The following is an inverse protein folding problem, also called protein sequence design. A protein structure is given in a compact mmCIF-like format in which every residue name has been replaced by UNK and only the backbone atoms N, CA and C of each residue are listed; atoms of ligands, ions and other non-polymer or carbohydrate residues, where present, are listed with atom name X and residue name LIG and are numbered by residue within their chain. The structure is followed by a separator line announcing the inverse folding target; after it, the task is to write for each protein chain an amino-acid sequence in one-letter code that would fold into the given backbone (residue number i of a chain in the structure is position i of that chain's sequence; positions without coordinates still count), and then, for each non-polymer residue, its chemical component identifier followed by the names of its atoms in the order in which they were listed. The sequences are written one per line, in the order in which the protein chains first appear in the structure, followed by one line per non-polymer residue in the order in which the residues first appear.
data_IF_120736941284
#
_entry.id   IF_120736941284
#
_cell.length_a   1.000
_cell.length_b   1.000
_cell.length_c   1.000
_cell.angle_alpha   90.00
_cell.angle_beta   90.00
_cell.angle_gamma   90.00
#
_symmetry.space_group_name_H-M   'P 1'
#
loop_
_entity.id
_entity.type
_entity.pdbx_description
1 polymer ?
#
# COMPACT_ATOMS: atom_id res chain seq x y z
N UNK A 1 15.83 -5.87 -2.15
CA UNK A 1 14.86 -5.50 -0.91
C UNK A 1 13.84 -5.45 -1.19
N UNK A 2 12.66 -5.66 -0.31
CA UNK A 2 11.09 -5.93 -0.97
C UNK A 2 10.73 -4.38 -1.22
N UNK A 3 10.04 -3.68 -1.96
CA UNK A 3 9.21 -2.27 -2.17
C UNK A 3 8.11 -2.52 -2.60
N UNK A 4 7.68 -1.34 -2.96
CA UNK A 4 5.93 -1.16 -3.22
C UNK A 4 5.43 -0.26 -4.15
N UNK A 5 4.52 -0.66 -4.50
CA UNK A 5 3.87 0.74 -5.73
C UNK A 5 3.06 1.59 -5.08
N UNK A 6 2.50 1.70 -3.99
CA UNK A 6 1.50 2.27 -3.30
C UNK A 6 1.08 3.44 -3.67
N UNK A 7 2.53 4.01 -3.51
CA UNK A 7 2.74 6.08 -4.00
C UNK A 7 1.86 5.95 -5.29
N UNK A 8 2.37 5.24 -6.39
CA UNK A 8 2.33 5.70 -7.92
C UNK A 8 0.80 5.22 -7.82
N UNK A 9 0.56 4.22 -7.46
CA UNK A 9 -1.02 3.43 -7.33
C UNK A 9 -1.64 4.99 -6.69
N UNK A 10 -1.38 5.32 -5.78
CA UNK A 10 -2.56 5.91 -5.14
C UNK A 10 -2.53 7.94 -5.76
N UNK A 11 -1.41 8.12 -6.06
CA UNK A 11 -1.11 9.41 -7.00
C UNK A 11 -1.42 9.41 -8.68
N UNK A 12 -2.01 8.26 -8.99
CA UNK A 12 -2.12 8.03 -10.26
C UNK A 12 -3.57 7.42 -10.50
N UNK A 13 -4.44 6.94 -9.90
CA UNK A 13 -5.45 5.98 -9.87
C UNK A 13 -6.55 6.70 -8.83
N UNK A 14 -5.93 6.91 -7.82
CA UNK A 14 -7.30 7.70 -6.86
C UNK A 14 -7.28 8.52 -6.68
N UNK A 15 -5.99 9.68 -6.50
CA UNK A 15 -5.72 10.61 -6.96
C UNK A 15 -6.53 11.44 -5.03
N UNK A 16 -5.61 10.55 -4.62
CA UNK A 16 -6.13 10.75 -3.02
C UNK A 16 -5.04 11.22 -1.98
N UNK A 17 -5.05 11.69 -0.92
CA UNK A 17 -4.04 12.45 0.12
C UNK A 17 -3.64 10.69 0.63
N UNK A 18 -3.23 10.92 1.55
CA UNK A 18 -2.52 9.58 2.24
C UNK A 18 -3.78 9.34 3.16
N UNK A 19 -4.09 10.28 3.79
CA UNK A 19 -5.56 9.74 4.86
C UNK A 19 -6.09 9.26 4.53
N UNK A 20 -7.52 9.89 3.10
CA UNK A 20 -8.52 9.21 2.75
C UNK A 20 -8.08 7.95 1.98
N UNK A 21 -6.99 7.75 0.89
CA UNK A 21 -6.51 6.58 0.92
C UNK A 21 -6.12 5.09 1.71
N UNK A 22 -5.74 5.76 3.13
CA UNK A 22 -5.56 4.91 4.21
C UNK A 22 -6.79 4.42 4.77
N UNK A 23 -7.77 5.27 4.92
CA UNK A 23 -9.18 5.47 5.23
C UNK A 23 -9.85 4.39 4.29
N UNK A 24 -9.75 4.16 2.75
CA UNK A 24 -10.19 3.48 2.08
C UNK A 24 -9.77 2.24 1.90
N UNK A 25 -8.32 2.25 2.14
CA UNK A 25 -7.46 0.64 2.32
C UNK A 25 -8.07 -0.24 3.38
N UNK A 26 -8.81 0.78 4.79
CA UNK A 26 -9.03 0.42 5.95
C UNK A 26 -8.28 0.13 6.85
N UNK A 27 -7.14 0.89 6.92
CA UNK A 27 -5.88 0.98 7.78
C UNK A 27 -5.81 2.38 8.44
N UNK A 28 -4.75 2.24 9.01
CA UNK A 28 -4.49 3.65 9.88
C UNK A 28 -3.54 3.85 9.01
N UNK A 29 -3.73 5.29 8.94
CA UNK A 29 -2.49 7.03 8.19
C UNK A 29 -1.24 6.20 8.46
N UNK A 30 -0.91 6.26 9.53
CA UNK A 30 0.51 6.23 10.20
C UNK A 30 0.97 5.08 9.97
N UNK A 31 -0.02 3.73 9.68
CA UNK A 31 0.56 2.04 9.11
C UNK A 31 0.60 2.30 7.66
N UNK A 32 -0.06 3.55 6.49
CA UNK A 32 0.03 3.47 5.60
C UNK A 32 0.80 4.47 5.06
N UNK A 33 1.61 5.61 5.67
CA UNK A 33 2.58 5.95 5.43
C UNK A 33 3.92 5.69 6.01
N UNK A 34 4.51 4.07 6.56
CA UNK A 34 5.43 3.72 6.87
C UNK A 34 5.43 2.89 5.54
N UNK A 35 4.62 2.39 5.18
CA UNK A 35 4.56 1.03 4.08
C UNK A 35 4.51 2.12 2.92
N UNK A 36 4.17 3.23 2.33
CA UNK A 36 4.44 3.93 1.46
C UNK A 36 5.59 4.38 1.29
N UNK A 37 6.40 4.55 2.34
CA UNK A 37 7.90 4.67 2.20
C UNK A 37 8.63 3.66 2.35
N UNK A 38 8.16 2.58 2.48
CA UNK A 38 9.14 1.11 2.31
C UNK A 38 10.15 0.86 3.79
N UNK A 39 9.71 2.00 5.14
CA UNK A 39 10.26 1.77 5.85
C UNK A 39 9.67 0.33 6.87
N UNK A 40 8.43 -0.43 6.42
CA UNK A 40 8.37 -1.20 6.70
C UNK A 40 7.14 -1.91 5.41
N UNK A 41 7.27 -3.30 5.41
CA UNK A 41 6.16 -4.13 4.59
C UNK A 41 4.66 -3.89 4.83
N UNK A 42 4.28 -4.12 6.29
CA UNK A 42 3.35 -4.94 6.79
C UNK A 42 3.46 -6.36 6.84
N UNK A 43 2.72 -6.88 7.97
CA UNK A 43 2.24 -8.00 8.16
C UNK A 43 1.81 -8.92 6.66
N UNK A 44 1.97 -9.99 6.72
CA UNK A 44 0.67 -11.07 5.36
C UNK A 44 -0.75 -10.58 5.45
N UNK A 45 -1.48 -10.46 6.92
CA UNK A 45 -2.44 -9.86 6.81
C UNK A 45 -3.07 -8.25 6.29
N UNK A 46 -2.01 -7.24 6.66
CA UNK A 46 -2.08 -6.03 6.26
C UNK A 46 -1.76 -6.07 4.41
N UNK A 47 -0.58 -7.26 3.77
CA UNK A 47 -0.78 -6.91 2.39
C UNK A 47 -1.79 -7.80 2.26
N UNK A 48 -2.59 -8.43 2.80
CA UNK A 48 -3.70 -9.01 1.99
C UNK A 48 -5.04 -8.22 2.19
N UNK A 49 -5.33 -7.39 3.31
CA UNK A 49 -6.09 -6.53 3.38
C UNK A 49 -5.66 -4.96 2.37
N UNK A 50 -4.74 -4.82 2.02
CA UNK A 50 -4.50 -4.04 0.76
C UNK A 50 -5.07 -4.32 -0.36
N UNK A 51 -4.27 -5.38 -0.55
CA UNK A 51 -4.39 -6.25 -2.22
C UNK A 51 -6.00 -6.30 -2.40
N UNK A 52 -6.57 -6.57 -1.62
CA UNK A 52 -7.99 -6.59 -1.35
C UNK A 52 -8.88 -5.52 -1.38
N UNK A 53 -8.55 -4.34 -0.51
CA UNK A 53 -8.78 -3.19 -0.87
C UNK A 53 -8.98 -2.73 -2.21
N UNK A 54 -7.18 -3.31 -2.66
CA UNK A 54 -7.48 -1.73 -4.15
C UNK A 54 -7.78 -3.24 -5.37
N UNK A 55 -8.25 -4.34 -5.15
CA UNK A 55 -8.61 -5.64 -6.36
C UNK A 55 -7.40 -5.95 -7.01
N UNK A 56 -6.60 -6.11 -6.15
CA UNK A 56 -5.02 -6.31 -7.03
C UNK A 56 -4.53 -7.05 -5.99
N UNK A 57 -3.69 -8.40 -6.98
CA UNK A 57 -2.55 -9.15 -6.66
C UNK A 57 -1.46 -8.64 -5.02
N UNK A 58 -0.82 -9.36 -4.77
CA UNK A 58 0.34 -9.11 -3.61
C UNK A 58 1.26 -8.38 -4.40
N UNK A 59 1.59 -9.47 -5.72
CA UNK A 59 2.99 -8.92 -6.39
C UNK A 59 2.30 -7.98 -6.99
N UNK A 60 1.46 -7.65 -7.11
CA UNK A 60 0.86 -6.78 -8.40
C UNK A 60 1.60 -5.03 -7.70
N UNK A 61 1.25 -5.19 -6.04
CA UNK A 61 1.69 -4.30 -5.48
C UNK A 61 3.04 -3.80 -4.39
N UNK A 62 3.68 -4.95 -4.20
CA UNK A 62 4.73 -5.61 -3.70
C UNK A 62 5.74 -6.57 -4.56
N UNK A 63 6.88 -5.69 -4.90
CA UNK A 63 7.95 -6.65 -5.52
C UNK A 63 9.26 -6.81 -5.03
N UNK A 64 10.53 -8.01 -5.21
CA UNK A 64 11.71 -7.69 -5.34
C UNK A 64 12.26 -6.59 -5.75
N UNK A 65 12.93 -5.43 -5.14
CA UNK A 65 13.73 -4.66 -5.95
C UNK A 65 15.00 -5.51 -5.47
N UNK A 66 16.38 -5.84 -6.50
CA UNK A 66 17.13 -6.19 -6.35
C UNK A 66 18.69 -5.33 -5.77
#
# INVERSE_FOLDING_TARGET
MVKNRLKEIRMREYLMDQKAFAEMLGIKKSTYNTIELNKVQGNAETLLTIAKALNRKVEDIWYLED
#
